data_IF_007575770245
#
_entry.id   IF_007575770245
#
_cell.length_a   1.000
_cell.length_b   1.000
_cell.length_c   1.000
_cell.angle_alpha   90.00
_cell.angle_beta   90.00
_cell.angle_gamma   90.00
#
_symmetry.space_group_name_H-M   'P 1'
#
loop_
_entity.id
_entity.type
_entity.pdbx_description
1 polymer ?
#
# COMPACT_ATOMS: atom_id res chain seq x y z
N UNK A 1 10.06 -20.29 17.34
CA UNK A 1 8.36 -19.77 16.98
C UNK A 1 8.31 -18.46 17.94
N UNK A 2 8.42 -17.28 16.48
CA UNK A 2 8.43 -16.16 17.16
C UNK A 2 6.85 -15.24 16.81
N UNK A 3 6.61 -15.03 17.59
CA UNK A 3 5.10 -14.25 18.10
C UNK A 3 5.61 -12.17 17.64
N UNK A 4 4.86 -12.11 16.79
CA UNK A 4 4.95 -10.47 17.05
C UNK A 4 3.84 -10.17 16.90
N UNK A 5 3.94 -8.52 18.20
CA UNK A 5 2.85 -7.88 18.11
C UNK A 5 2.01 -6.96 17.25
N UNK A 6 0.65 -7.40 16.93
CA UNK A 6 0.17 -6.34 15.78
C UNK A 6 -1.17 -5.87 16.56
N UNK A 7 -1.48 -4.55 15.99
CA UNK A 7 -2.39 -3.76 16.46
C UNK A 7 -3.54 -4.23 15.04
N UNK A 8 -4.72 -4.80 14.98
CA UNK A 8 -5.51 -4.89 13.97
C UNK A 8 -7.13 -4.32 13.74
N UNK A 9 -7.23 -3.64 13.03
CA UNK A 9 -8.42 -3.46 12.98
C UNK A 9 -9.24 -4.16 13.09
N UNK A 10 -10.17 -4.41 13.91
CA UNK A 10 -11.63 -5.45 13.99
C UNK A 10 -12.01 -4.93 12.53
N UNK A 11 -11.97 -5.80 11.60
CA UNK A 11 -13.47 -5.56 10.36
C UNK A 11 -14.80 -6.10 10.18
N UNK A 12 -14.88 -6.47 11.56
CA UNK A 12 -16.52 -7.01 11.50
C UNK A 12 -17.56 -6.23 10.79
N UNK A 13 -17.06 -5.30 10.89
CA UNK A 13 -18.53 -3.92 10.58
C UNK A 13 -17.56 -2.66 9.21
N UNK A 14 -17.17 -3.27 8.15
CA UNK A 14 -16.50 -1.97 7.14
C UNK A 14 -17.43 -0.68 7.58
N UNK A 15 -18.95 -0.76 8.05
CA UNK A 15 -19.41 0.44 8.17
C UNK A 15 -19.29 1.19 9.46
N UNK A 16 -18.86 0.51 10.33
CA UNK A 16 -18.65 1.07 11.83
C UNK A 16 -17.87 1.78 11.70
N UNK A 17 -17.92 3.14 12.57
CA UNK A 17 -17.26 4.42 12.36
C UNK A 17 -16.16 4.40 13.80
N UNK A 18 -16.30 3.09 14.58
CA UNK A 18 -15.71 2.93 15.57
C UNK A 18 -15.21 1.81 15.08
N UNK A 19 -13.90 1.37 14.70
CA UNK A 19 -12.75 0.26 14.22
C UNK A 19 -12.22 0.43 15.17
N UNK A 20 -12.42 -0.59 16.23
CA UNK A 20 -11.96 -0.81 17.62
C UNK A 20 -10.54 -1.57 16.98
N UNK A 21 -9.55 -0.69 17.85
CA UNK A 21 -7.61 -1.74 17.39
C UNK A 21 -7.51 -3.01 18.46
N UNK A 22 -7.66 -4.15 17.70
CA UNK A 22 -7.46 -5.18 18.38
C UNK A 22 -5.94 -6.00 18.74
N UNK A 23 -5.38 -5.96 19.87
CA UNK A 23 -3.48 -6.51 20.00
C UNK A 23 -3.97 -7.67 19.70
N UNK A 24 -3.42 -8.54 18.36
CA UNK A 24 -2.89 -9.65 18.04
C UNK A 24 -1.48 -10.27 17.54
N UNK A 25 -1.61 -11.11 18.58
CA UNK A 25 -0.10 -12.07 17.95
C UNK A 25 -0.02 -12.57 16.74
N UNK A 26 0.72 -12.69 15.38
CA UNK A 26 0.66 -13.27 14.70
C UNK A 26 2.21 -13.99 14.60
N UNK A 27 2.18 -15.12 14.17
CA UNK A 27 3.32 -15.87 13.81
C UNK A 27 4.04 -15.34 12.82
N UNK A 28 5.50 -14.64 12.74
CA UNK A 28 6.30 -14.14 11.95
C UNK A 28 6.42 -14.87 10.34
N UNK A 29 6.76 -16.60 10.72
CA UNK A 29 6.71 -17.39 9.25
C UNK A 29 5.25 -17.13 8.68
N UNK A 30 4.32 -16.72 9.27
CA UNK A 30 3.13 -16.93 8.39
C UNK A 30 2.90 -15.71 7.94
N UNK A 31 3.62 -14.35 7.79
CA UNK A 31 3.47 -13.24 7.49
C UNK A 31 4.02 -13.27 5.77
N UNK A 32 3.60 -12.83 4.83
CA UNK A 32 3.17 -13.47 3.92
C UNK A 32 4.25 -11.89 2.96
N UNK A 33 3.14 -11.09 2.93
CA UNK A 33 3.18 -9.41 2.97
C UNK A 33 2.90 -8.67 3.58
N UNK A 34 3.77 -7.49 3.67
CA UNK A 34 3.06 -6.28 4.28
C UNK A 34 3.05 -5.37 3.93
N UNK A 35 1.66 -3.94 3.66
CA UNK A 35 2.01 -2.63 2.37
C UNK A 35 1.82 -1.95 3.17
N UNK A 36 2.25 -0.31 3.30
CA UNK A 36 1.98 0.28 3.66
C UNK A 36 0.52 1.14 2.76
N UNK A 37 -0.24 1.46 3.75
CA UNK A 37 -1.32 2.13 3.03
C UNK A 37 -1.82 3.00 4.23
N UNK A 38 -2.34 4.07 3.51
CA UNK A 38 -3.82 5.01 4.09
C UNK A 38 -5.09 5.00 4.39
N UNK A 39 -5.06 5.17 5.90
CA UNK A 39 -6.77 4.52 5.71
C UNK A 39 -8.01 5.72 6.38
N UNK A 40 -9.07 6.14 6.14
CA UNK A 40 -9.52 7.47 6.65
C UNK A 40 -10.60 6.45 7.83
N UNK A 41 -9.98 6.98 9.13
CA UNK A 41 -10.81 6.58 10.43
C UNK A 41 -11.51 7.74 11.37
N UNK A 42 -12.68 7.81 11.30
CA UNK A 42 -13.23 8.97 11.88
C UNK A 42 -12.44 10.34 11.33
N UNK A 43 -13.05 10.65 10.02
CA UNK A 43 -12.56 11.63 9.18
C UNK A 43 -11.23 11.89 9.36
N UNK A 44 -9.85 10.91 10.29
CA UNK A 44 -8.72 11.46 10.09
C UNK A 44 -8.15 10.21 9.36
N UNK A 45 -7.24 11.00 8.56
CA UNK A 45 -6.17 9.77 7.24
C UNK A 45 -5.13 9.49 8.49
N UNK A 46 -5.25 8.22 8.68
CA UNK A 46 -4.28 7.21 9.59
C UNK A 46 -3.49 6.79 8.60
N UNK A 47 -2.01 6.29 9.06
CA UNK A 47 -0.96 5.57 8.54
C UNK A 47 -1.15 3.94 8.88
N UNK A 48 -1.42 2.86 8.22
CA UNK A 48 -1.55 1.82 8.49
C UNK A 48 -0.90 0.47 7.40
N UNK A 49 -1.14 -0.85 7.50
CA UNK A 49 -0.72 -1.77 6.96
C UNK A 49 -1.63 -2.76 6.47
N UNK A 50 -1.96 -3.25 5.17
CA UNK A 50 -2.28 -4.16 5.08
C UNK A 50 -1.54 -5.76 5.19
N UNK A 51 -1.97 -6.31 5.89
CA UNK A 51 -1.09 -7.54 6.34
C UNK A 51 -1.75 -9.10 5.63
N UNK A 52 -1.01 -9.49 4.58
CA UNK A 52 -0.92 -10.86 3.94
C UNK A 52 -0.61 -11.99 4.66
N UNK A 53 -1.67 -12.97 5.14
CA UNK A 53 -1.10 -14.17 6.02
C UNK A 53 -0.96 -15.54 5.01
N UNK A 54 -0.34 -16.52 4.92
CA UNK A 54 -0.16 -17.73 4.40
C UNK A 54 -1.44 -18.72 4.02
N UNK A 55 -1.96 -18.04 5.30
CA UNK A 55 -3.73 -18.85 5.56
C UNK A 55 -4.46 -17.92 4.32
N UNK A 56 -3.78 -17.54 3.65
CA UNK A 56 -5.24 -16.66 2.77
C UNK A 56 -5.44 -15.59 3.58
N UNK A 57 -6.00 -15.25 4.51
CA UNK A 57 -6.42 -14.10 5.46
C UNK A 57 -5.47 -13.04 5.27
N UNK A 58 -6.34 -11.68 4.99
CA UNK A 58 -5.87 -10.40 5.03
C UNK A 58 -6.38 -9.80 6.80
N UNK A 59 -5.53 -8.99 7.06
CA UNK A 59 -5.56 -7.97 7.60
C UNK A 59 -5.23 -6.40 7.67
N UNK A 60 -5.92 -5.56 8.56
CA UNK A 60 -5.17 -4.06 8.11
C UNK A 60 -5.10 -3.51 9.75
N UNK A 61 -3.82 -3.44 9.77
CA UNK A 61 -3.17 -2.52 11.07
C UNK A 61 -2.71 -1.54 11.16
N UNK A 62 -2.86 -0.93 12.44
CA UNK A 62 -2.69 0.81 12.43
C UNK A 62 -1.40 0.20 13.11
N UNK A 63 -0.74 -0.27 14.29
CA UNK A 63 0.51 -0.62 13.83
C UNK A 63 1.41 -2.06 13.65
N UNK A 64 2.80 -1.84 13.41
CA UNK A 64 3.60 -3.39 13.13
C UNK A 64 4.48 -3.16 14.01
N UNK A 65 5.29 -4.20 14.52
CA UNK A 65 6.67 -4.12 15.00
C UNK A 65 8.04 -3.75 14.73
N UNK A 66 8.82 -2.86 15.35
CA UNK A 66 9.84 -2.50 14.77
C UNK A 66 10.48 -3.02 13.90
N UNK A 67 11.08 -4.11 13.92
CA UNK A 67 11.83 -4.89 12.82
C UNK A 67 11.29 -5.20 11.08
N UNK A 68 9.64 -4.67 11.40
CA UNK A 68 9.08 -4.79 9.91
C UNK A 68 8.83 -3.27 9.63
N UNK A 69 8.76 -2.49 10.52
CA UNK A 69 9.19 -0.87 10.39
C UNK A 69 9.79 -0.44 9.64
N UNK A 70 11.33 -0.93 10.17
CA UNK A 70 12.61 -0.67 9.62
C UNK A 70 12.97 -1.30 8.19
N UNK A 71 12.14 -2.15 7.74
CA UNK A 71 12.17 -2.82 6.73
C UNK A 71 11.58 -1.40 5.45
N UNK A 72 10.67 -0.74 6.13
CA UNK A 72 10.26 0.24 4.98
C UNK A 72 10.78 1.60 5.44
N UNK A 73 11.32 2.19 5.99
CA UNK A 73 12.34 3.22 6.62
C UNK A 73 13.60 3.41 5.49
N UNK A 74 13.93 2.28 4.97
CA UNK A 74 15.28 2.47 3.81
C UNK A 74 14.97 2.66 2.42
N UNK A 75 13.63 3.05 2.05
CA UNK A 75 13.07 3.27 0.43
C UNK A 75 12.67 4.86 0.08
N UNK A 76 13.98 5.58 0.08
CA UNK A 76 13.17 7.05 -0.78
C UNK A 76 13.81 6.48 -1.94
N UNK A 77 13.59 5.50 -2.84
CA UNK A 77 13.64 5.56 -4.10
C UNK A 77 12.62 6.15 -4.87
N UNK A 78 13.63 7.65 -5.46
CA UNK A 78 12.92 8.11 -6.31
C UNK A 78 12.76 7.63 -7.80
N UNK A 79 11.77 6.78 -7.99
CA UNK A 79 11.37 6.46 -9.73
C UNK A 79 11.47 7.66 -10.67
N UNK A 80 12.07 8.09 -10.62
CA UNK A 80 12.63 9.09 -12.01
C UNK A 80 11.60 8.65 -13.09
N UNK A 81 10.58 9.24 -13.36
CA UNK A 81 10.20 8.77 -14.80
C UNK A 81 11.22 9.50 -15.72
N UNK A 82 11.77 8.57 -16.43
CA UNK A 82 12.81 9.12 -17.67
C UNK A 82 11.48 9.18 -19.05
N UNK A 83 10.81 10.45 -19.00
CA UNK A 83 9.82 10.82 -20.47
C UNK A 83 10.90 10.57 -21.51
N UNK A 84 10.95 9.57 -22.47
CA UNK A 84 11.36 9.70 -23.56
C UNK A 84 11.11 10.91 -24.76
N UNK A 85 11.69 12.11 -24.64
CA UNK A 85 11.25 12.79 -25.45
C UNK A 85 11.06 12.20 -26.74
N UNK A 86 9.97 12.06 -27.65
CA UNK A 86 9.55 11.83 -28.89
C UNK A 86 9.73 12.59 -29.78
N UNK A 87 10.98 13.11 -30.81
CA UNK A 87 10.55 14.31 -31.50
C UNK A 87 9.84 14.39 -32.14
N UNK A 88 8.55 15.53 -32.22
CA UNK A 88 8.06 15.55 -33.49
C UNK A 88 8.44 15.44 -34.94
N UNK A 89 8.41 14.76 -35.43
CA UNK A 89 8.40 14.79 -37.03
C UNK A 89 7.51 14.79 -37.83
N UNK A 90 7.55 16.46 -37.95
CA UNK A 90 6.48 16.80 -38.76
C UNK A 90 6.38 15.79 -40.21
N UNK A 91 5.35 15.49 -40.15
CA UNK A 91 4.50 14.95 -41.55
C UNK A 91 4.03 16.08 -42.29
N UNK A 92 4.98 16.78 -43.33
CA UNK A 92 4.29 16.85 -44.36
C UNK A 92 2.86 16.47 -45.38
N UNK A 93 1.90 16.59 -45.31
CA UNK A 93 0.67 16.26 -46.32
C UNK A 93 0.67 17.47 -47.16
N UNK A 94 1.02 17.63 -48.26
CA UNK A 94 0.34 18.51 -49.36
C UNK A 94 -0.68 17.79 -49.77
N UNK A 95 -1.70 18.92 -49.54
CA UNK A 95 -3.58 18.70 -49.76
C UNK A 95 -3.09 18.28 -51.71
N UNK A 96 -3.74 17.80 -52.38
CA UNK A 96 -4.36 17.80 -53.95
C UNK A 96 -5.44 18.76 -53.88
N UNK A 97 -5.34 19.98 -54.72
CA UNK A 97 -6.23 21.04 -55.15
C UNK A 97 -6.85 20.36 -56.51
N UNK A 98 -8.14 20.09 -56.32
CA UNK A 98 -8.88 20.12 -57.35
C UNK A 98 -9.27 20.84 -58.50
N UNK A 99 -9.08 19.78 -59.38
CA UNK A 99 -9.77 20.54 -60.78
C UNK A 99 -10.94 20.14 -61.19
#
# INVERSE_FOLDING_TARGET
MEFLKFYVLASENEQQADQDEQLVYFNRIHIVSIKPIKMLINHHVVDGYWLRLSNGKKYKATQIPDEFKKLFSETPHKRSLNVKHFPDDGALLDAPTPQ
#
